data_IF_208905071821
#
_entry.id   IF_208905071821
#
_cell.length_a   1.000
_cell.length_b   1.000
_cell.length_c   1.000
_cell.angle_alpha   90.00
_cell.angle_beta   90.00
_cell.angle_gamma   90.00
#
_symmetry.space_group_name_H-M   'P 1'
#
loop_
_entity.id
_entity.type
_entity.pdbx_description
1 polymer ?
#
# COMPACT_ATOMS: atom_id res chain seq x y z
N UNK A 1 -8.71 0.17 -6.54
CA UNK A 1 -7.85 0.92 -5.16
C UNK A 1 -6.32 0.03 -5.05
N UNK A 2 -6.15 -1.05 -5.39
CA UNK A 2 -4.67 -1.39 -5.07
C UNK A 2 -3.62 -1.00 -5.52
N UNK A 3 -4.17 -0.85 -7.37
CA UNK A 3 -3.49 -0.17 -8.06
C UNK A 3 -3.00 1.53 -8.11
N UNK A 4 -4.01 1.73 -7.72
CA UNK A 4 -4.15 3.13 -7.53
C UNK A 4 -2.91 3.64 -6.32
N UNK A 5 -3.17 2.58 -5.49
CA UNK A 5 -2.25 3.15 -3.98
C UNK A 5 -0.80 2.69 -4.08
N UNK A 6 -0.76 1.78 -5.09
CA UNK A 6 0.87 1.21 -5.61
C UNK A 6 1.29 2.29 -6.43
N UNK A 7 0.50 2.68 -7.30
CA UNK A 7 1.30 4.04 -8.03
C UNK A 7 1.21 5.31 -7.00
N UNK A 8 0.49 5.59 -6.32
CA UNK A 8 0.82 6.74 -4.70
C UNK A 8 1.99 6.82 -4.72
N UNK A 9 2.24 5.28 -3.78
CA UNK A 9 3.42 5.31 -3.19
C UNK A 9 4.81 4.95 -4.29
N UNK A 10 4.21 4.41 -4.97
CA UNK A 10 5.86 4.54 -6.10
C UNK A 10 6.24 6.07 -6.33
N UNK A 11 5.01 7.16 -6.02
CA UNK A 11 5.37 8.78 -6.79
C UNK A 11 5.51 9.19 -5.23
N UNK A 12 5.87 8.52 -4.36
CA UNK A 12 6.23 8.64 -2.90
C UNK A 12 5.12 10.22 -2.25
N UNK A 13 3.74 9.88 -2.84
CA UNK A 13 2.23 10.57 -2.46
C UNK A 13 1.82 9.58 -1.16
N UNK A 14 2.68 8.76 -0.98
CA UNK A 14 1.88 7.98 0.68
C UNK A 14 3.12 7.24 1.49
N UNK A 15 3.39 6.82 2.17
CA UNK A 15 3.79 6.69 3.77
C UNK A 15 3.97 5.27 3.65
N UNK A 16 4.43 4.30 3.92
CA UNK A 16 4.30 3.18 4.65
C UNK A 16 3.04 2.70 5.86
N UNK A 17 2.90 4.30 6.86
CA UNK A 17 1.96 4.28 7.63
C UNK A 17 0.48 4.26 6.94
N UNK A 18 0.93 4.93 5.76
CA UNK A 18 -0.88 4.99 5.31
C UNK A 18 -0.97 3.87 4.27
N UNK A 19 0.18 3.32 3.65
CA UNK A 19 -0.75 2.04 3.50
C UNK A 19 -0.94 1.15 4.14
N UNK A 20 -0.34 0.99 5.12
CA UNK A 20 -0.73 -0.13 6.29
C UNK A 20 -1.84 0.09 6.91
N UNK A 21 -2.55 1.78 6.83
CA UNK A 21 -3.78 1.79 6.83
C UNK A 21 -4.62 1.04 6.29
N UNK A 22 -4.44 1.42 5.18
CA UNK A 22 -5.28 0.89 4.31
C UNK A 22 -5.70 -0.69 4.15
N UNK A 23 -4.31 -1.72 4.89
CA UNK A 23 -4.87 -2.87 4.90
C UNK A 23 -5.46 -2.93 6.04
N UNK A 24 -5.57 -2.35 7.41
CA UNK A 24 -6.48 -2.28 8.63
C UNK A 24 -7.96 -2.01 8.34
N UNK A 25 -7.80 -1.26 7.11
CA UNK A 25 -9.37 -0.82 6.83
C UNK A 25 -10.25 -1.93 5.91
N UNK A 26 -9.02 -2.37 5.41
CA UNK A 26 -9.67 -3.61 4.51
C UNK A 26 -9.48 -3.76 3.11
N UNK A 27 -8.89 -2.73 2.74
CA UNK A 27 -9.00 -1.75 1.52
C UNK A 27 -7.88 -2.80 0.27
N UNK A 28 -6.71 -3.32 1.10
CA UNK A 28 -5.98 -3.89 0.47
C UNK A 28 -5.23 -5.29 1.66
N UNK A 29 -4.90 -6.06 0.99
CA UNK A 29 -4.20 -7.33 2.12
C UNK A 29 -2.73 -6.87 2.07
N UNK A 30 -2.65 -8.08 3.62
CA UNK A 30 -1.40 -7.83 3.43
C UNK A 30 -0.09 -8.06 2.81
N UNK A 31 -0.44 -8.96 1.76
CA UNK A 31 0.30 -9.40 0.46
C UNK A 31 0.34 -8.09 -0.64
N UNK A 32 -0.94 -7.54 -0.57
CA UNK A 32 -0.22 -6.43 -1.48
C UNK A 32 0.22 -5.00 -0.65
N UNK A 33 0.16 -5.25 0.56
CA UNK A 33 1.08 -4.30 0.95
C UNK A 33 2.80 -4.15 0.95
N UNK A 34 3.12 -5.88 0.98
CA UNK A 34 4.39 -6.41 0.73
C UNK A 34 4.44 -6.15 -0.51
N UNK A 35 3.92 -6.20 -1.73
CA UNK A 35 4.09 -6.23 -3.15
C UNK A 35 4.01 -4.42 -3.34
N UNK A 36 3.37 -3.63 -2.65
CA UNK A 36 3.47 -1.93 -2.71
C UNK A 36 4.60 -1.21 -2.20
N UNK A 37 5.07 -2.12 -1.50
CA UNK A 37 6.29 -1.52 -0.34
C UNK A 37 7.69 -1.90 -0.97
N UNK A 38 7.50 -3.26 -1.51
CA UNK A 38 8.54 -4.04 -1.90
C UNK A 38 9.77 -4.95 -1.13
N UNK A 39 8.68 -5.09 0.59
CA UNK A 39 9.08 -6.21 1.71
C UNK A 39 8.75 -7.43 0.77
N UNK A 40 9.79 -8.46 0.89
CA UNK A 40 9.25 -9.21 0.69
C UNK A 40 9.16 -10.70 1.75
#
# INVERSE_FOLDING_TARGET
MFESIKKWYAMGLLSDAQVRQAVIKGVITEAQYKEITGEA
#
